data_IF_091084049814
#
_entry.id   IF_091084049814
#
_cell.length_a   1.000
_cell.length_b   1.000
_cell.length_c   1.000
_cell.angle_alpha   90.00
_cell.angle_beta   90.00
_cell.angle_gamma   90.00
#
_symmetry.space_group_name_H-M   'P 1'
#
loop_
_entity.id
_entity.type
_entity.pdbx_description
1 polymer ?
#
# COMPACT_ATOMS: atom_id res chain seq x y z
N UNK A 1 15.69 11.14 -4.75
CA UNK A 1 15.00 9.76 -5.30
C UNK A 1 14.28 10.48 -6.45
N UNK A 2 14.36 9.93 -7.61
CA UNK A 2 13.66 10.60 -8.35
C UNK A 2 11.67 10.77 -8.56
N UNK A 3 11.08 11.32 -9.16
CA UNK A 3 9.68 11.10 -9.23
C UNK A 3 9.22 11.48 -10.72
N UNK A 4 8.72 10.84 -11.02
CA UNK A 4 8.12 10.72 -12.76
C UNK A 4 9.03 10.42 -13.68
N UNK A 5 9.05 10.89 -14.92
CA UNK A 5 9.57 10.52 -15.98
C UNK A 5 10.20 9.23 -16.05
N UNK A 6 9.20 8.19 -16.07
CA UNK A 6 9.16 6.53 -16.24
C UNK A 6 10.09 6.10 -14.70
N UNK A 7 10.19 6.92 -13.40
CA UNK A 7 10.73 6.09 -11.97
C UNK A 7 9.50 5.53 -11.51
N UNK A 8 10.09 4.42 -10.55
CA UNK A 8 8.82 3.65 -9.64
C UNK A 8 8.30 4.60 -9.17
N UNK A 9 6.91 4.49 -9.09
CA UNK A 9 5.74 4.87 -8.66
C UNK A 9 6.15 4.87 -6.81
N UNK A 10 5.67 6.09 -6.06
CA UNK A 10 6.76 6.27 -4.96
C UNK A 10 5.33 5.81 -4.06
N UNK A 11 5.55 5.44 -2.68
CA UNK A 11 4.66 5.51 -1.79
C UNK A 11 5.17 6.96 -0.60
N UNK A 12 4.37 8.20 -0.24
CA UNK A 12 4.28 8.70 0.89
C UNK A 12 3.48 8.57 1.74
N UNK A 13 4.07 8.77 3.38
CA UNK A 13 3.09 8.66 3.97
C UNK A 13 3.37 9.98 4.92
N UNK A 14 2.50 10.12 6.28
CA UNK A 14 2.92 11.53 6.56
C UNK A 14 2.97 11.29 8.24
N UNK A 15 3.44 11.92 9.14
CA UNK A 15 3.91 11.78 10.38
C UNK A 15 2.69 12.61 11.18
N UNK A 16 1.97 12.10 12.42
CA UNK A 16 1.01 12.06 13.26
C UNK A 16 1.70 13.23 14.72
N UNK A 17 3.50 13.10 14.94
CA UNK A 17 3.88 13.44 15.88
C UNK A 17 3.59 15.13 15.85
N UNK A 18 4.05 15.71 16.83
CA UNK A 18 4.69 17.62 16.57
C UNK A 18 6.16 17.19 16.17
N UNK A 19 6.25 17.86 14.99
CA UNK A 19 7.65 17.79 14.40
C UNK A 19 8.57 18.64 15.28
N UNK A 20 7.56 19.57 16.21
CA UNK A 20 9.01 20.11 17.26
C UNK A 20 9.57 19.22 18.06
N UNK A 21 8.79 18.00 18.35
CA UNK A 21 9.29 16.59 19.17
C UNK A 21 9.91 15.72 17.97
N UNK A 22 11.55 16.06 17.38
CA UNK A 22 12.27 15.15 16.79
C UNK A 22 12.29 13.82 17.13
N UNK A 23 12.33 13.41 18.29
CA UNK A 23 13.10 12.45 18.59
C UNK A 23 11.71 11.28 18.46
N UNK A 24 10.80 11.51 18.88
CA UNK A 24 9.16 11.29 18.30
C UNK A 24 9.00 10.92 16.75
N UNK A 25 9.08 12.25 16.19
CA UNK A 25 9.15 12.46 14.74
C UNK A 25 9.95 11.27 14.04
N UNK A 26 11.23 11.03 14.47
CA UNK A 26 11.77 10.30 13.87
C UNK A 26 11.71 9.19 14.46
N UNK A 27 11.14 8.61 15.27
CA UNK A 27 10.49 7.25 15.61
C UNK A 27 9.72 6.51 14.34
N UNK A 28 8.69 7.39 14.26
CA UNK A 28 7.71 7.50 13.80
C UNK A 28 8.13 7.20 11.98
N UNK A 29 9.24 7.69 11.57
CA UNK A 29 9.69 7.88 10.50
C UNK A 29 10.84 6.41 10.00
N UNK A 30 11.25 6.52 11.20
CA UNK A 30 11.74 5.22 10.62
C UNK A 30 10.46 3.90 10.29
N UNK A 31 9.20 3.98 11.34
CA UNK A 31 8.47 3.01 10.97
C UNK A 31 7.65 2.87 10.31
N UNK A 32 7.78 4.50 9.35
CA UNK A 32 6.84 4.31 7.96
C UNK A 32 7.47 3.72 7.09
N UNK A 33 9.19 3.80 7.15
CA UNK A 33 9.89 3.56 5.90
C UNK A 33 10.01 2.32 6.17
N UNK A 34 10.02 1.23 7.46
CA UNK A 34 9.77 -0.39 7.68
C UNK A 34 8.70 -0.57 6.70
N UNK A 35 7.24 0.32 7.11
CA UNK A 35 6.17 -0.17 6.33
C UNK A 35 6.16 -0.03 4.72
N UNK A 36 7.14 0.74 4.71
CA UNK A 36 7.27 0.87 2.49
C UNK A 36 7.03 2.31 2.68
N UNK A 37 6.74 2.93 3.34
CA UNK A 37 7.01 4.59 2.87
C UNK A 37 8.52 4.87 2.18
N UNK A 38 8.18 5.34 0.90
CA UNK A 38 9.41 6.00 0.44
C UNK A 38 9.75 7.20 0.55
N UNK A 39 8.52 7.88 1.15
CA UNK A 39 8.86 9.63 1.36
C UNK A 39 8.60 9.80 2.57
N UNK A 40 8.28 10.62 3.50
CA UNK A 40 7.66 10.91 4.52
C UNK A 40 7.17 12.75 4.14
N UNK A 41 6.02 13.11 5.16
CA UNK A 41 5.59 14.29 5.32
C UNK A 41 5.73 14.69 6.52
N UNK A 42 6.41 15.66 6.83
CA UNK A 42 5.61 16.47 8.37
C UNK A 42 5.59 18.18 8.23
N UNK A 43 4.67 18.31 8.89
CA UNK A 43 4.37 19.22 9.25
C UNK A 43 5.07 20.43 9.60
N UNK A 44 5.36 21.78 9.03
CA UNK A 44 6.14 22.47 9.24
C UNK A 44 5.09 24.32 9.39
N UNK A 45 4.23 24.42 10.64
CA UNK A 45 3.18 25.85 10.92
C UNK A 45 4.09 26.61 11.47
N UNK A 46 5.74 26.20 12.21
CA UNK A 46 5.71 27.04 13.57
C UNK A 46 7.30 26.95 13.84
N UNK A 47 7.84 28.01 13.99
CA UNK A 47 9.61 27.88 14.30
C UNK A 47 10.34 26.82 15.18
N UNK A 48 9.61 26.30 15.92
CA UNK A 48 9.84 25.44 16.42
C UNK A 48 9.81 23.83 15.96
N UNK A 49 8.83 23.88 15.22
CA UNK A 49 8.60 22.51 13.96
C UNK A 49 10.15 22.76 12.83
N UNK A 50 10.26 24.28 12.16
CA UNK A 50 11.63 23.99 11.50
C UNK A 50 12.99 23.82 12.04
N UNK A 51 13.04 24.21 13.36
CA UNK A 51 14.10 23.67 13.98
C UNK A 51 13.84 22.23 14.29
N UNK A 52 12.85 21.81 14.88
CA UNK A 52 12.58 19.92 14.59
C UNK A 52 13.19 19.52 13.32
N UNK A 53 12.72 20.02 11.57
CA UNK A 53 13.28 19.54 10.49
C UNK A 53 14.77 19.59 10.67
N UNK A 54 15.47 20.66 10.96
CA UNK A 54 17.00 20.71 11.04
C UNK A 54 17.70 19.22 11.08
N UNK A 55 16.72 18.98 13.08
CA UNK A 55 17.41 17.54 13.50
C UNK A 55 16.74 16.16 12.75
N UNK A 56 15.42 16.55 12.23
CA UNK A 56 15.39 15.01 11.60
C UNK A 56 15.76 14.61 10.27
N UNK A 57 15.97 15.39 9.03
CA UNK A 57 16.51 15.41 8.14
C UNK A 57 17.91 15.27 8.51
N UNK A 58 18.63 15.35 8.98
CA UNK A 58 20.11 14.47 8.81
C UNK A 58 20.04 12.79 9.52
N UNK A 59 19.46 12.78 9.97
CA UNK A 59 19.02 11.30 10.39
C UNK A 59 17.63 10.68 9.87
N UNK A 60 16.90 10.76 9.37
CA UNK A 60 15.69 10.38 8.40
C UNK A 60 16.23 9.28 6.98
N UNK A 61 16.29 7.98 7.20
CA UNK A 61 16.54 7.03 6.44
C UNK A 61 15.59 7.40 4.88
N UNK A 62 14.64 8.05 5.14
CA UNK A 62 13.77 8.92 3.46
C UNK A 62 13.91 10.36 3.39
N UNK A 63 14.07 10.69 1.69
CA UNK A 63 13.46 12.05 1.96
C UNK A 63 11.97 12.51 2.55
N UNK A 64 12.56 13.67 3.37
CA UNK A 64 11.51 14.26 4.26
C UNK A 64 11.37 15.47 3.42
N UNK A 65 9.49 15.60 3.30
CA UNK A 65 8.54 16.81 2.38
C UNK A 65 8.22 17.70 3.87
N UNK A 66 8.51 19.04 3.61
CA UNK A 66 7.92 20.14 4.94
C UNK A 66 6.65 20.23 3.97
N UNK A 67 5.24 20.39 5.12
CA UNK A 67 3.64 20.52 4.59
C UNK A 67 3.85 22.18 5.43
N UNK A 68 3.55 23.07 4.12
CA UNK A 68 3.69 24.62 4.17
C UNK A 68 2.28 24.47 4.56
N UNK A 69 1.83 25.59 5.92
CA UNK A 69 0.43 25.96 5.77
C UNK A 69 0.52 27.67 5.77
N UNK A 70 -0.16 28.13 5.35
CA UNK A 70 -0.32 30.15 5.68
C UNK A 70 0.79 30.71 5.93
N UNK A 71 2.05 30.16 6.18
CA UNK A 71 2.77 31.17 6.46
C UNK A 71 4.14 31.09 5.73
N UNK A 72 4.73 31.54 4.70
CA UNK A 72 5.47 31.23 3.75
C UNK A 72 7.06 31.57 4.17
N UNK A 73 7.15 32.06 5.39
CA UNK A 73 8.62 32.22 6.19
C UNK A 73 8.51 30.41 6.85
N UNK A 74 7.76 29.91 7.03
CA UNK A 74 7.92 28.41 7.67
C UNK A 74 8.53 27.73 6.56
N UNK A 75 8.40 28.19 5.05
CA UNK A 75 8.65 27.49 3.50
C UNK A 75 10.32 27.75 3.51
N UNK A 76 10.55 28.86 3.79
CA UNK A 76 11.80 29.21 3.91
C UNK A 76 13.10 28.60 4.98
N UNK A 77 12.00 28.65 6.11
CA UNK A 77 13.07 28.07 7.44
C UNK A 77 12.97 26.24 7.41
N UNK A 78 12.24 26.04 6.64
CA UNK A 78 11.80 24.31 6.02
C UNK A 78 13.31 23.94 5.08
N UNK A 79 13.39 25.53 4.22
CA UNK A 79 14.40 24.96 2.83
C UNK A 79 15.93 25.25 3.63
N UNK A 80 16.17 25.95 4.74
CA UNK A 80 17.30 26.18 5.55
C UNK A 80 17.50 24.76 6.51
N UNK A 81 16.70 24.55 6.89
CA UNK A 81 16.22 23.43 7.98
C UNK A 81 16.79 21.78 6.70
N UNK A 82 17.32 22.13 5.11
CA UNK A 82 17.64 21.24 4.51
C UNK A 82 16.48 20.08 4.00
N UNK A 83 15.26 20.37 3.83
CA UNK A 83 14.10 19.70 3.51
C UNK A 83 14.39 19.01 2.42
N UNK A 84 13.65 17.55 1.42
CA UNK A 84 14.06 17.39 0.59
C UNK A 84 13.13 17.79 -0.90
N UNK A 85 12.08 18.41 -0.30
CA UNK A 85 10.85 18.70 -0.78
C UNK A 85 10.29 19.61 -0.03
N UNK A 86 9.05 20.55 -0.68
CA UNK A 86 8.26 20.93 -0.02
C UNK A 86 6.55 20.63 -0.62
N UNK A 87 5.82 20.82 -0.01
CA UNK A 87 4.38 20.98 -0.15
C UNK A 87 3.30 22.09 0.11
N UNK A 88 2.90 23.19 -1.00
CA UNK A 88 1.94 24.11 -0.72
C UNK A 88 1.07 23.97 -1.28
N UNK A 89 0.11 25.27 -0.33
CA UNK A 89 -1.77 24.48 -0.80
C UNK A 89 -1.66 25.96 -1.10
N UNK A 90 -2.07 26.10 -2.18
CA UNK A 90 -3.01 27.19 -3.12
C UNK A 90 -4.38 27.84 -2.38
N UNK A 91 -4.70 27.26 -1.43
CA UNK A 91 -5.72 27.57 -0.76
C UNK A 91 -5.51 28.64 0.22
N UNK A 92 -4.16 27.94 1.02
CA UNK A 92 -4.01 28.48 2.07
C UNK A 92 -2.84 29.83 1.84
N UNK A 93 -2.06 29.34 0.97
CA UNK A 93 -0.91 30.64 0.63
C UNK A 93 -1.10 31.14 -0.75
N UNK A 94 -1.92 32.28 -0.59
CA UNK A 94 -2.56 33.10 -1.46
C UNK A 94 -1.66 34.47 -2.07
N UNK A 95 -0.54 34.79 -1.54
CA UNK A 95 0.26 36.08 -2.12
C UNK A 95 1.20 35.98 -3.00
N UNK A 96 1.14 36.01 -4.73
CA UNK A 96 1.87 35.82 -4.99
C UNK A 96 3.13 36.33 -4.66
N UNK A 97 4.07 37.11 -4.14
CA UNK A 97 5.08 37.54 -3.82
C UNK A 97 5.49 36.64 -2.94
N UNK A 98 5.26 36.37 -2.20
CA UNK A 98 5.57 34.93 -1.28
C UNK A 98 5.63 33.68 -1.85
N UNK A 99 4.74 33.52 -2.93
CA UNK A 99 4.91 32.12 -3.77
C UNK A 99 5.96 32.11 -4.50
N UNK A 100 6.03 33.18 -5.29
CA UNK A 100 7.86 33.62 -5.95
C UNK A 100 8.73 33.47 -5.12
N UNK A 101 8.81 33.97 -4.26
CA UNK A 101 10.02 34.08 -3.11
C UNK A 101 10.16 33.06 -2.79
N UNK A 102 9.18 31.80 -2.01
CA UNK A 102 9.42 30.23 -2.14
C UNK A 102 9.82 29.61 -3.17
N UNK A 103 9.31 30.11 -4.13
CA UNK A 103 9.84 29.09 -5.46
C UNK A 103 11.63 29.53 -5.97
N UNK A 104 11.76 30.97 -6.00
CA UNK A 104 12.68 31.09 -6.18
C UNK A 104 14.36 30.86 -5.16
N UNK A 105 13.52 30.81 -3.66
CA UNK A 105 14.34 30.02 -2.56
C UNK A 105 14.47 28.62 -3.03
N UNK A 106 14.13 27.85 -3.29
CA UNK A 106 13.60 26.64 -4.22
C UNK A 106 14.42 26.46 -4.74
N UNK A 107 14.41 26.72 -5.90
CA UNK A 107 14.94 26.65 -7.11
C UNK A 107 16.92 27.01 -6.60
N UNK A 108 16.92 28.10 -5.80
CA UNK A 108 18.45 28.00 -5.83
C UNK A 108 19.15 26.92 -5.33
N UNK A 109 18.64 26.42 -3.87
CA UNK A 109 18.89 25.08 -3.36
C UNK A 109 18.32 23.89 -4.38
N UNK A 110 17.77 23.49 -5.23
CA UNK A 110 17.51 22.25 -5.69
C UNK A 110 16.37 21.53 -5.48
N UNK A 111 15.46 22.41 -4.21
CA UNK A 111 14.64 21.56 -3.80
C UNK A 111 13.29 21.49 -4.53
N UNK A 112 12.32 20.25 -4.63
CA UNK A 112 11.15 20.05 -5.88
C UNK A 112 10.01 20.79 -5.09
N UNK A 113 9.10 21.07 -5.32
CA UNK A 113 7.53 21.83 -4.91
C UNK A 113 6.85 21.17 -5.28
N UNK A 114 5.62 20.32 -4.34
CA UNK A 114 4.87 19.60 -4.56
C UNK A 114 3.49 21.07 -4.73
N UNK A 115 2.55 21.43 -5.42
CA UNK A 115 1.26 21.94 -6.07
C UNK A 115 -0.02 20.91 -5.15
N UNK A 116 -0.26 21.45 -4.06
CA UNK A 116 -0.86 20.91 -3.25
C UNK A 116 -2.72 21.10 -3.07
N UNK A 117 -3.28 21.09 -4.24
CA UNK A 117 -5.01 21.42 -4.51
C UNK A 117 -5.58 20.64 -3.45
N UNK A 118 -6.48 20.86 -3.01
CA UNK A 118 -7.80 19.83 -1.98
C UNK A 118 -9.05 20.70 -2.56
N UNK A 119 -10.18 19.74 -2.68
CA UNK A 119 -11.44 20.74 -2.95
C UNK A 119 -12.07 21.18 -1.56
N UNK A 120 -11.71 20.68 -0.68
CA UNK A 120 -12.19 21.42 0.54
C UNK A 120 -11.76 22.67 1.19
N UNK A 121 -10.27 23.07 -0.02
CA UNK A 121 -9.80 24.42 0.70
C UNK A 121 -9.40 24.82 -0.79
N UNK A 122 -10.03 25.03 -1.84
CA UNK A 122 -10.09 25.78 -2.93
C UNK A 122 -10.24 27.11 -3.31
N UNK A 123 -9.79 28.10 -3.52
CA UNK A 123 -9.85 29.63 -3.36
C UNK A 123 -11.31 30.39 -3.83
N UNK A 124 -12.07 31.00 -3.00
CA UNK A 124 -13.49 30.95 -3.30
C UNK A 124 -13.76 31.61 -4.22
N UNK A 125 -13.33 32.09 -4.85
CA UNK A 125 -13.28 33.04 -6.69
C UNK A 125 -13.65 32.30 -7.11
N UNK A 126 -12.41 30.37 -7.25
CA UNK A 126 -12.85 29.69 -8.15
C UNK A 126 -13.88 28.72 -7.44
N UNK A 127 -14.25 28.21 -6.91
CA UNK A 127 -15.45 27.80 -6.43
C UNK A 127 -16.77 28.37 -6.70
N UNK A 128 -16.73 29.93 -6.80
CA UNK A 128 -18.01 30.70 -7.61
C UNK A 128 -18.17 30.46 -8.98
N UNK A 129 -17.00 30.62 -9.88
CA UNK A 129 -16.90 30.55 -11.08
C UNK A 129 -17.09 29.21 -11.56
N UNK A 130 -17.11 28.43 -10.60
CA UNK A 130 -17.16 26.93 -11.23
C UNK A 130 -18.53 26.52 -10.86
N UNK A 131 -19.41 26.82 -9.60
CA UNK A 131 -20.10 26.43 -8.90
C UNK A 131 -19.75 25.11 -7.82
N UNK A 132 -18.73 25.35 -7.82
CA UNK A 132 -18.47 23.87 -6.75
C UNK A 132 -16.90 23.70 -6.86
N UNK A 133 -16.34 22.56 -6.42
CA UNK A 133 -15.37 21.98 -6.70
C UNK A 133 -15.06 21.28 -7.78
N UNK A 134 -15.36 21.35 -8.79
CA UNK A 134 -15.23 21.24 -10.10
C UNK A 134 -13.58 19.77 -10.64
N UNK A 135 -14.03 19.25 -10.95
CA UNK A 135 -12.37 18.79 -11.94
C UNK A 135 -11.58 20.05 -12.60
N UNK A 136 -12.41 20.85 -13.23
CA UNK A 136 -11.64 22.10 -13.81
C UNK A 136 -11.54 23.01 -13.18
N UNK A 137 -12.17 23.27 -11.86
CA UNK A 137 -12.31 24.26 -10.56
C UNK A 137 -10.64 23.81 -10.08
N UNK A 138 -10.09 22.36 -9.23
CA UNK A 138 -9.26 22.02 -9.23
C UNK A 138 -7.42 21.84 -9.96
N UNK A 139 -7.98 22.11 -11.13
CA UNK A 139 -6.83 22.08 -11.86
C UNK A 139 -6.55 23.27 -12.39
N UNK A 140 -7.69 24.53 -12.54
CA UNK A 140 -7.99 25.61 -12.88
C UNK A 140 -6.45 25.97 -11.71
N UNK A 141 -6.78 25.94 -10.53
CA UNK A 141 -6.57 26.55 -9.02
C UNK A 141 -4.75 25.56 -9.25
N UNK A 142 -4.43 24.12 -9.39
CA UNK A 142 -3.01 24.08 -9.45
C UNK A 142 -2.51 24.88 -10.90
N UNK A 143 -2.76 25.49 -12.58
CA UNK A 143 -2.90 26.09 -13.29
C UNK A 143 -2.01 27.60 -12.77
N UNK A 144 -2.61 27.97 -12.14
CA UNK A 144 -2.36 29.84 -11.33
C UNK A 144 -1.19 29.11 -10.99
N UNK A 145 -1.43 28.80 -9.48
CA UNK A 145 0.13 28.38 -8.62
C UNK A 145 1.38 28.09 -10.07
N UNK A 146 1.03 27.27 -10.76
CA UNK A 146 2.47 26.70 -11.72
C UNK A 146 2.97 27.89 -12.47
N UNK A 147 1.80 28.93 -12.67
CA UNK A 147 2.09 30.17 -13.74
C UNK A 147 3.17 30.96 -12.92
N UNK A 148 2.68 30.93 -11.50
CA UNK A 148 4.13 32.09 -10.48
C UNK A 148 5.13 31.73 -10.55
N UNK A 149 5.28 30.08 -10.52
CA UNK A 149 6.56 28.97 -10.51
C UNK A 149 7.15 29.62 -11.75
N UNK A 150 6.64 29.36 -13.08
CA UNK A 150 7.01 29.37 -14.40
C UNK A 150 7.86 31.17 -14.46
N UNK A 151 7.16 32.02 -14.02
CA UNK A 151 7.37 33.20 -13.84
C UNK A 151 8.91 33.19 -13.21
N UNK A 152 9.11 32.89 -12.13
CA UNK A 152 10.74 32.82 -11.43
C UNK A 152 11.74 31.79 -12.29
N UNK A 153 10.98 30.90 -13.29
CA UNK A 153 11.81 29.64 -14.41
C UNK A 153 12.04 28.58 -12.76
N UNK A 154 11.08 28.60 -12.54
CA UNK A 154 11.27 27.44 -11.47
C UNK A 154 10.43 26.02 -12.19
N UNK A 155 10.73 25.02 -12.28
CA UNK A 155 10.09 23.61 -13.32
C UNK A 155 10.43 22.37 -11.88
N UNK A 156 10.33 22.27 -11.32
CA UNK A 156 10.77 21.29 -10.34
C UNK A 156 9.65 21.24 -9.26
N UNK A 157 8.40 21.03 -10.36
CA UNK A 157 7.30 20.90 -9.63
C UNK A 157 6.43 19.51 -9.56
N UNK A 158 5.83 18.93 -8.87
CA UNK A 158 4.63 17.69 -9.09
C UNK A 158 3.12 18.56 -8.53
N UNK A 159 2.13 18.10 -9.22
CA UNK A 159 1.11 18.39 -8.56
C UNK A 159 -0.26 17.27 -8.44
N UNK A 160 -0.79 17.56 -7.48
CA UNK A 160 -2.08 16.88 -6.64
C UNK A 160 -3.37 17.38 -6.49
N UNK A 161 -4.21 17.18 -7.38
CA UNK A 161 -5.75 17.98 -6.94
C UNK A 161 -6.86 16.74 -6.57
N UNK A 162 -6.83 16.63 -4.88
CA UNK A 162 -7.61 16.06 -3.84
C UNK A 162 -9.15 16.30 -3.84
N UNK A 163 -9.50 14.98 -4.17
CA UNK A 163 -10.74 15.27 -3.14
C UNK A 163 -11.60 14.25 -2.26
N UNK A 164 -12.39 14.05 -1.69
CA UNK A 164 -12.84 13.30 -0.80
C UNK A 164 -13.76 12.41 -1.32
N UNK A 165 -14.76 12.80 -2.79
CA UNK A 165 -15.53 11.91 -3.57
C UNK A 165 -14.60 11.37 -4.29
N UNK A 166 -14.82 9.96 -4.35
CA UNK A 166 -13.67 9.35 -5.35
C UNK A 166 -13.84 9.67 -7.40
N UNK A 167 -15.22 9.86 -7.12
CA UNK A 167 -15.56 10.28 -9.18
C UNK A 167 -14.72 11.56 -9.22
N UNK A 168 -15.04 12.55 -8.37
CA UNK A 168 -14.23 13.88 -8.62
C UNK A 168 -13.04 13.70 -8.42
N UNK A 169 -11.95 12.83 -7.77
CA UNK A 169 -10.78 12.91 -7.28
C UNK A 169 -10.41 11.99 -8.86
N UNK A 170 -11.14 11.18 -9.41
CA UNK A 170 -10.83 10.62 -10.70
C UNK A 170 -10.45 11.85 -11.94
N UNK A 171 -11.90 11.88 -12.09
CA UNK A 171 -12.24 13.23 -13.32
C UNK A 171 -11.13 14.25 -13.26
N UNK A 172 -10.45 14.43 -12.04
CA UNK A 172 -9.73 15.81 -11.98
C UNK A 172 -8.33 15.30 -12.31
N UNK A 173 -8.26 14.23 -11.94
CA UNK A 173 -6.65 13.01 -12.23
C UNK A 173 -6.78 13.62 -13.45
N UNK A 174 -7.50 12.48 -14.20
CA UNK A 174 -7.47 12.61 -15.33
C UNK A 174 -7.76 13.88 -16.28
N UNK A 175 -8.11 14.59 -16.34
CA UNK A 175 -8.05 16.27 -16.59
C UNK A 175 -6.71 17.31 -16.12
N UNK A 176 -5.71 16.72 -15.21
CA UNK A 176 -4.83 17.14 -14.91
C UNK A 176 -3.74 16.69 -15.73
N UNK A 177 -3.92 15.03 -16.30
CA UNK A 177 -2.86 14.06 -16.90
C UNK A 177 -2.67 14.59 -18.21
N UNK A 178 -4.19 15.68 -18.81
CA UNK A 178 -4.30 16.06 -19.74
C UNK A 178 -3.48 17.40 -20.50
N UNK A 179 -3.50 17.90 -19.00
CA UNK A 179 -3.27 19.59 -18.98
C UNK A 179 -1.86 19.47 -18.50
N UNK A 180 -1.22 18.94 -18.10
CA UNK A 180 0.41 19.15 -17.19
C UNK A 180 1.41 17.99 -17.31
N UNK A 181 2.16 18.18 -18.26
CA UNK A 181 3.27 17.33 -18.37
C UNK A 181 4.55 17.10 -16.96
N UNK A 182 3.65 17.44 -16.00
CA UNK A 182 4.33 17.65 -14.44
C UNK A 182 4.30 15.94 -13.58
N UNK A 183 5.07 15.58 -12.59
CA UNK A 183 4.55 14.61 -12.11
C UNK A 183 3.05 14.75 -11.26
N UNK A 184 2.62 13.56 -11.07
CA UNK A 184 1.10 13.82 -10.34
C UNK A 184 1.03 12.66 -9.12
N UNK A 185 0.64 13.46 -8.00
CA UNK A 185 0.60 12.73 -6.83
C UNK A 185 -0.43 12.51 -6.53
N UNK A 186 -1.10 11.15 -6.14
CA UNK A 186 -2.27 10.33 -6.37
C UNK A 186 -3.09 10.09 -5.02
N UNK A 187 -4.04 10.46 -4.46
CA UNK A 187 -4.54 10.45 -2.86
C UNK A 187 -5.84 10.63 -2.77
N UNK A 188 -7.07 10.33 -2.39
CA UNK A 188 -8.25 10.68 -1.74
C UNK A 188 -8.15 11.29 -0.58
N UNK A 189 -8.15 11.90 -0.46
CA UNK A 189 -8.35 13.17 1.04
C UNK A 189 -9.68 12.66 2.12
N UNK A 190 -8.71 12.57 2.66
CA UNK A 190 -10.09 12.63 4.17
C UNK A 190 -11.11 11.29 3.67
N UNK A 191 -10.79 9.98 3.54
CA UNK A 191 -10.97 8.82 2.92
C UNK A 191 -11.69 8.28 4.19
N UNK A 192 -11.45 8.44 5.45
CA UNK A 192 -12.03 7.75 7.01
C UNK A 192 -11.04 7.01 7.21
N UNK A 193 -11.83 5.94 8.40
CA UNK A 193 -11.12 4.95 8.67
C UNK A 193 -10.91 4.04 7.98
N UNK A 194 -10.62 2.37 8.02
CA UNK A 194 -10.41 1.24 7.28
C UNK A 194 -11.87 0.53 8.32
N UNK A 195 -12.25 -0.43 7.51
CA UNK A 195 -12.20 -0.33 6.12
C UNK A 195 -12.48 0.30 4.89
N UNK A 196 -13.49 1.30 5.72
CA UNK A 196 -13.96 1.81 4.28
C UNK A 196 -12.86 2.88 3.46
N UNK A 197 -12.35 3.61 4.46
CA UNK A 197 -11.25 4.66 3.90
C UNK A 197 -10.39 3.73 3.21
N UNK A 198 -9.81 2.16 3.27
CA UNK A 198 -8.88 1.65 2.74
C UNK A 198 -9.59 1.65 0.85
N UNK A 199 -10.93 1.32 1.10
CA UNK A 199 -11.76 0.86 -0.49
C UNK A 199 -11.63 2.21 -0.70
N UNK A 200 -12.12 3.50 -0.58
CA UNK A 200 -12.23 5.17 -1.24
C UNK A 200 -10.91 5.11 -2.14
N UNK A 201 -9.72 4.74 -0.87
CA UNK A 201 -8.21 5.41 -1.22
C UNK A 201 -8.20 3.94 -2.08
N UNK A 202 -8.06 3.05 -2.16
CA UNK A 202 -7.71 2.33 -3.31
C UNK A 202 -8.71 2.38 -4.20
N UNK A 203 -9.87 2.56 -4.65
CA UNK A 203 -10.88 2.31 -5.99
C UNK A 203 -10.27 3.85 -6.24
N UNK A 204 -9.89 4.81 -5.66
CA UNK A 204 -9.60 5.64 -6.68
C UNK A 204 -8.23 6.30 -7.23
N UNK A 205 -6.85 5.69 -6.28
CA UNK A 205 -5.10 5.43 -6.16
C UNK A 205 -5.65 4.44 -7.98
N UNK A 206 -6.11 3.15 -8.02
CA UNK A 206 -5.84 1.69 -8.35
C UNK A 206 -6.58 2.51 -9.90
N UNK A 207 -7.45 3.06 -10.13
CA UNK A 207 -8.02 3.12 -11.20
C UNK A 207 -6.94 4.41 -11.94
N UNK A 208 -6.31 5.15 -11.00
CA UNK A 208 -5.61 5.71 -11.96
C UNK A 208 -4.26 5.98 -12.84
N UNK A 209 -4.02 4.55 -11.67
CA UNK A 209 -2.52 4.06 -11.77
C UNK A 209 -2.57 3.05 -13.06
N UNK A 210 -3.80 2.16 -12.98
CA UNK A 210 -3.94 1.22 -14.34
C UNK A 210 -4.48 2.28 -15.61
N UNK A 211 -4.73 3.33 -15.19
CA UNK A 211 -4.81 3.97 -16.48
C UNK A 211 -2.94 4.91 -16.86
N UNK A 212 -1.99 4.41 -16.08
CA UNK A 212 -1.01 5.14 -16.25
C UNK A 212 -1.06 6.44 -15.96
N UNK A 213 -1.30 6.65 -14.82
CA UNK A 213 -1.08 8.08 -14.25
C UNK A 213 -1.31 8.42 -13.09
N UNK A 214 0.14 9.21 -12.42
CA UNK A 214 0.35 9.03 -11.52
C UNK A 214 1.53 8.29 -10.88
N UNK A 215 2.64 9.31 -9.79
CA UNK A 215 3.81 9.28 -10.34
C UNK A 215 4.30 8.77 -8.38
N UNK A 216 3.61 9.64 -7.52
CA UNK A 216 3.67 9.10 -6.12
C UNK A 216 2.20 8.87 -5.51
N UNK A 217 1.94 7.98 -4.70
CA UNK A 217 0.53 7.76 -4.13
C UNK A 217 0.79 8.22 -2.33
N UNK A 218 -0.24 8.49 -1.63
CA UNK A 218 -0.38 8.72 -0.38
C UNK A 218 -1.83 8.23 -0.18
N UNK A 219 -1.73 7.54 0.86
CA UNK A 219 -3.33 7.13 1.22
C UNK A 219 -4.19 7.78 2.49
N UNK A 220 -4.93 8.35 2.97
CA UNK A 220 -5.41 9.56 4.05
C UNK A 220 -6.38 8.86 4.82
N UNK A 221 -5.76 7.98 5.69
CA UNK A 221 -6.91 7.13 6.56
C UNK A 221 -6.42 7.95 7.73
N UNK A 222 -7.96 7.61 8.32
CA UNK A 222 -8.10 8.10 9.97
C UNK A 222 -7.99 6.66 10.64
N UNK A 223 -6.73 6.41 11.00
CA UNK A 223 -6.14 5.08 11.39
C UNK A 223 -4.22 5.48 11.83
N UNK A 224 -3.66 4.54 12.53
CA UNK A 224 -2.01 5.00 12.19
C UNK A 224 -1.60 5.32 10.67
N UNK A 225 -0.53 5.95 10.80
CA UNK A 225 -0.13 6.40 9.27
C UNK A 225 0.82 5.06 8.69
N UNK A 226 1.41 3.82 9.75
CA UNK A 226 2.10 2.58 9.59
C UNK A 226 1.20 2.07 8.29
N UNK A 227 -0.31 1.94 8.77
CA UNK A 227 -1.30 1.42 7.93
C UNK A 227 -1.27 1.96 6.27
N UNK A 228 -1.05 3.41 6.49
CA UNK A 228 -1.23 3.96 5.08
C UNK A 228 0.00 3.79 4.20
N UNK A 229 1.34 3.26 4.86
CA UNK A 229 2.31 3.39 3.84
C UNK A 229 2.39 2.03 3.49
N UNK A 230 1.30 0.92 4.50
CA UNK A 230 1.49 -0.81 4.07
C UNK A 230 0.77 -0.56 2.80
N UNK A 231 -0.49 -0.40 3.23
CA UNK A 231 -1.57 -0.20 2.23
C UNK A 231 -1.19 0.25 1.12
N UNK A 232 -0.97 1.34 0.68
CA UNK A 232 0.49 2.35 -0.69
C UNK A 232 1.01 1.05 -1.34
N UNK A 233 2.10 0.60 -0.33
CA UNK A 233 2.97 -0.76 -0.94
C UNK A 233 2.25 -1.56 -1.64
N UNK A 234 1.09 -2.68 -0.48
CA UNK A 234 0.73 -3.44 -0.87
C UNK A 234 -0.11 -3.60 -2.61
N UNK A 235 -1.04 -2.17 -2.38
CA UNK A 235 -1.29 -1.95 -4.15
C UNK A 235 -0.38 -1.89 -4.99
N UNK A 236 1.03 -0.83 -4.65
CA UNK A 236 1.63 -1.26 -5.92
C UNK A 236 2.33 -2.33 -6.06
N UNK A 237 2.61 -3.09 -5.16
CA UNK A 237 2.89 -4.48 -5.73
C UNK A 237 1.77 -5.70 -6.38
N UNK A 238 0.63 -5.33 -5.76
CA UNK A 238 -1.12 -5.88 -6.36
C UNK A 238 -1.15 -5.39 -7.80
N UNK A 239 -0.75 -4.25 -8.13
CA UNK A 239 -0.79 -4.13 -9.47
C UNK A 239 1.12 -4.27 -10.58
N UNK A 240 1.52 -5.24 -10.06
CA UNK A 240 2.99 -4.99 -10.25
C UNK A 240 3.77 -4.04 -10.59
N UNK A 241 3.36 -2.57 -10.24
CA UNK A 241 4.08 -1.79 -10.31
C UNK A 241 5.40 -1.72 -9.47
N UNK A 242 5.49 -2.40 -8.77
CA UNK A 242 6.57 -2.54 -7.17
C UNK A 242 6.53 -4.58 -7.11
N UNK A 243 8.12 -4.65 -7.30
CA UNK A 243 8.70 -5.74 -7.25
C UNK A 243 8.13 -6.32 -5.39
N UNK A 244 7.59 -7.33 -5.12
CA UNK A 244 6.67 -8.00 -3.85
C UNK A 244 8.26 -8.07 -3.03
N UNK A 245 8.05 -8.03 -1.96
CA UNK A 245 9.53 -8.08 -0.65
C UNK A 245 8.75 -8.88 0.11
N UNK A 246 7.49 -9.66 0.10
CA UNK A 246 6.82 -10.06 1.03
C UNK A 246 6.03 -11.04 0.64
N UNK A 247 5.39 -11.50 1.71
CA UNK A 247 4.59 -13.10 1.70
C UNK A 247 3.47 -12.64 0.76
N UNK A 248 2.66 -13.27 -0.66
CA UNK A 248 1.34 -12.93 -1.22
C UNK A 248 0.63 -14.13 -0.76
N UNK A 249 -0.36 -13.94 0.08
CA UNK A 249 -1.34 -14.98 0.32
C UNK A 249 -2.49 -15.09 -0.43
N UNK A 250 -2.78 -15.86 -1.31
CA UNK A 250 -3.83 -16.76 -1.93
C UNK A 250 -4.55 -17.17 -1.75
N UNK A 251 -6.04 -17.09 -0.81
CA UNK A 251 -6.76 -18.09 0.02
C UNK A 251 -8.25 -18.13 -0.76
N UNK A 252 -8.96 -19.57 -1.05
CA UNK A 252 -9.85 -19.14 -1.58
C UNK A 252 -11.37 -19.20 0.02
N UNK A 253 -12.18 -18.12 -0.74
CA UNK A 253 -13.70 -17.62 -0.26
C UNK A 253 -13.94 -18.70 0.85
N UNK A 254 -14.11 -20.19 0.78
CA UNK A 254 -14.26 -20.97 1.79
C UNK A 254 -15.64 -21.14 0.42
N UNK A 255 -15.92 -22.36 0.82
CA UNK A 255 -17.46 -22.88 0.12
C UNK A 255 -17.81 -24.11 0.18
N UNK A 256 -19.39 -24.96 0.03
CA UNK A 256 -19.94 -25.98 0.42
C UNK A 256 -19.29 -27.16 0.33
N UNK A 257 -17.98 -26.99 -0.35
CA UNK A 257 -17.35 -28.43 -0.63
C UNK A 257 -15.67 -27.75 0.11
N UNK A 258 -15.52 -26.84 0.79
CA UNK A 258 -14.28 -26.58 2.30
C UNK A 258 -14.60 -28.06 2.92
N UNK A 259 -13.08 -28.40 3.08
CA UNK A 259 -12.97 -29.75 3.92
C UNK A 259 -12.59 -29.04 5.38
N UNK A 260 -12.36 -27.79 5.69
CA UNK A 260 -11.34 -27.13 6.66
C UNK A 260 -12.06 -26.06 6.46
N UNK A 261 -11.79 -25.30 7.77
CA UNK A 261 -11.66 -23.77 8.36
C UNK A 261 -10.59 -23.22 7.50
N UNK A 262 -11.14 -22.78 6.25
CA UNK A 262 -10.33 -21.76 5.19
C UNK A 262 -9.97 -20.61 6.02
N UNK A 263 -10.90 -20.65 6.49
CA UNK A 263 -10.52 -18.74 7.16
C UNK A 263 -9.04 -19.07 8.33
N UNK A 264 -9.30 -19.96 9.18
CA UNK A 264 -8.56 -19.98 10.30
C UNK A 264 -6.93 -20.41 9.84
N UNK A 265 -7.04 -21.46 9.15
CA UNK A 265 -5.89 -21.76 8.25
C UNK A 265 -5.31 -20.86 7.55
N UNK A 266 -5.54 -20.08 6.57
CA UNK A 266 -5.46 -18.91 6.08
C UNK A 266 -4.77 -18.25 6.93
N UNK A 267 -5.72 -17.25 7.90
CA UNK A 267 -4.78 -16.57 9.04
C UNK A 267 -3.47 -16.93 9.80
N UNK A 268 -3.68 -18.16 10.12
CA UNK A 268 -2.49 -19.01 10.63
C UNK A 268 -1.42 -19.12 10.19
N UNK A 269 -1.47 -19.47 8.48
CA UNK A 269 -0.36 -19.63 7.48
C UNK A 269 0.12 -18.20 7.54
N UNK A 270 -0.55 -17.01 7.33
CA UNK A 270 -0.33 -15.74 6.78
C UNK A 270 0.60 -15.15 8.00
N UNK A 271 0.05 -15.38 9.30
CA UNK A 271 1.09 -14.84 10.40
C UNK A 271 2.37 -15.56 10.47
N UNK A 272 2.13 -17.08 10.17
CA UNK A 272 3.27 -17.73 10.40
C UNK A 272 4.54 -17.49 9.39
N UNK A 273 4.14 -17.10 7.72
CA UNK A 273 5.07 -16.73 6.82
C UNK A 273 5.01 -15.15 6.74
N UNK A 274 4.15 -14.28 7.43
CA UNK A 274 4.85 -12.88 7.52
C UNK A 274 5.81 -12.68 8.44
N UNK A 275 5.83 -13.56 9.66
CA UNK A 275 7.33 -13.39 10.69
C UNK A 275 8.59 -13.58 9.90
N UNK A 276 8.54 -14.34 9.22
CA UNK A 276 9.76 -14.85 9.06
C UNK A 276 9.95 -14.12 7.25
N UNK A 277 9.24 -13.05 6.89
CA UNK A 277 9.68 -12.04 5.77
C UNK A 277 10.05 -13.21 4.54
N UNK A 278 9.32 -14.41 4.26
CA UNK A 278 9.28 -14.88 2.79
C UNK A 278 8.57 -14.36 1.90
N UNK A 279 9.86 -14.10 0.79
CA UNK A 279 9.42 -13.12 -0.78
C UNK A 279 8.88 -14.11 -1.04
N UNK A 280 7.63 -15.07 -1.26
CA UNK A 280 6.95 -16.33 -2.14
C UNK A 280 5.25 -16.15 -1.87
N UNK A 281 4.74 -16.68 -3.18
CA UNK A 281 3.35 -16.39 -3.56
C UNK A 281 2.91 -17.58 -2.86
N UNK A 282 1.67 -17.59 -1.78
CA UNK A 282 1.44 -18.75 -1.05
C UNK A 282 0.07 -19.33 -1.13
N UNK A 283 -0.58 -20.61 -1.49
CA UNK A 283 -2.16 -20.49 -1.58
C UNK A 283 -2.82 -21.36 -0.28
N UNK A 284 -3.53 -21.09 0.22
CA UNK A 284 -4.36 -21.77 0.62
C UNK A 284 -6.05 -22.09 0.51
N UNK A 285 -5.98 -23.71 0.16
CA UNK A 285 -7.45 -23.77 -0.35
C UNK A 285 -8.10 -24.49 0.27
N UNK A 286 -9.40 -24.63 0.49
CA UNK A 286 -10.32 -25.50 0.97
C UNK A 286 -10.48 -26.88 0.74
N UNK A 287 -10.21 -27.17 -0.57
CA UNK A 287 -10.32 -28.44 -1.14
C UNK A 287 -9.91 -28.87 -2.41
N UNK A 288 -9.21 -29.82 -2.23
CA UNK A 288 -8.53 -30.39 -3.62
C UNK A 288 -9.06 -30.74 -5.27
N UNK A 289 -10.55 -30.44 -5.50
CA UNK A 289 -10.97 -30.26 -6.05
C UNK A 289 -10.52 -29.41 -7.31
N UNK A 290 -10.41 -28.15 -6.97
CA UNK A 290 -10.13 -26.95 -7.96
C UNK A 290 -8.63 -26.51 -7.26
N UNK A 291 -8.27 -26.32 -6.14
CA UNK A 291 -7.14 -25.59 -5.30
C UNK A 291 -6.23 -25.27 -6.11
N UNK A 292 -5.68 -26.57 -6.03
CA UNK A 292 -4.28 -27.04 -7.07
C UNK A 292 -4.01 -26.31 -8.96
N UNK A 293 -5.40 -26.40 -9.37
CA UNK A 293 -5.64 -25.61 -10.72
C UNK A 293 -5.84 -23.95 -10.69
N UNK A 294 -6.53 -23.66 -9.06
CA UNK A 294 -6.91 -22.53 -8.99
C UNK A 294 -5.83 -21.52 -8.95
N UNK A 295 -4.55 -22.18 -8.06
CA UNK A 295 -3.17 -21.36 -7.36
C UNK A 295 -2.28 -22.36 -8.06
N UNK A 296 -2.43 -22.43 -9.22
CA UNK A 296 -1.39 -23.02 -10.13
C UNK A 296 0.18 -22.18 -10.38
N UNK A 297 -0.34 -20.73 -10.42
CA UNK A 297 1.11 -19.73 -10.75
C UNK A 297 1.61 -19.46 -8.86
N UNK A 298 0.84 -19.86 -7.65
CA UNK A 298 1.68 -19.75 -6.25
C UNK A 298 3.11 -20.49 -6.99
N UNK A 299 3.87 -20.27 -5.83
CA UNK A 299 4.85 -20.71 -5.66
C UNK A 299 5.18 -22.10 -5.15
N UNK A 300 3.72 -22.21 -3.84
CA UNK A 300 4.07 -23.15 -2.73
C UNK A 300 2.22 -22.87 -2.86
N UNK A 301 1.54 -24.02 -2.10
CA UNK A 301 0.35 -23.59 -1.24
C UNK A 301 -0.22 -25.40 -1.03
N UNK A 302 -1.54 -25.39 -0.51
CA UNK A 302 -2.30 -26.48 0.38
C UNK A 302 -3.30 -26.53 -0.14
N UNK A 303 -3.99 -27.63 -0.18
CA UNK A 303 -5.35 -27.87 -0.68
C UNK A 303 -5.88 -28.88 0.42
N UNK A 304 -6.95 -28.48 1.00
CA UNK A 304 -7.36 -29.65 2.11
C UNK A 304 -8.25 -30.77 0.99
N UNK A 305 -8.09 -31.39 1.40
CA UNK A 305 -8.75 -33.42 1.12
C UNK A 305 -9.25 -34.19 2.80
N UNK A 306 -9.44 -35.39 2.79
CA UNK A 306 -10.43 -36.07 3.68
C UNK A 306 -9.44 -36.26 4.95
N UNK A 307 -9.41 -35.20 5.85
CA UNK A 307 -8.86 -35.29 7.08
C UNK A 307 -6.73 -35.27 6.85
N UNK A 308 -6.41 -34.44 5.65
CA UNK A 308 -5.49 -34.51 5.05
C UNK A 308 -5.12 -32.74 4.49
N UNK A 309 -3.83 -32.84 4.13
CA UNK A 309 -3.26 -31.47 3.23
C UNK A 309 -2.66 -31.96 2.36
N UNK A 310 -2.72 -31.44 0.89
CA UNK A 310 -2.25 -31.45 -0.30
C UNK A 310 -1.18 -30.29 -0.45
N UNK A 311 0.16 -30.26 0.05
CA UNK A 311 1.00 -29.81 -0.50
C UNK A 311 0.97 -29.51 -1.99
N UNK A 312 1.66 -28.09 -2.76
CA UNK A 312 1.65 -28.67 -4.13
C UNK A 312 2.89 -27.18 -4.17
N UNK A 313 3.02 -27.38 -5.26
CA UNK A 313 4.65 -26.41 -5.99
C UNK A 313 3.86 -25.88 -7.33
N UNK A 314 3.68 -24.76 -7.73
CA UNK A 314 3.45 -24.51 -9.10
C UNK A 314 2.26 -25.81 -10.01
N UNK A 315 1.42 -25.83 -8.59
CA UNK A 315 0.13 -26.50 -9.12
C UNK A 315 0.33 -27.93 -9.26
N UNK A 316 1.71 -28.80 -8.97
CA UNK A 316 2.13 -30.47 -8.91
C UNK A 316 2.18 -30.60 -7.30
N UNK A 317 1.09 -31.74 -6.39
CA UNK A 317 1.64 -32.34 -5.79
C UNK A 317 2.34 -32.45 -4.95
N UNK A 318 3.19 -32.38 -4.25
CA UNK A 318 4.54 -33.26 -3.85
C UNK A 318 4.35 -33.31 -2.60
N UNK A 319 3.39 -33.80 -1.93
CA UNK A 319 3.44 -33.98 -0.35
C UNK A 319 2.18 -34.19 -0.07
N UNK A 320 1.43 -35.22 0.87
CA UNK A 320 0.28 -35.45 1.61
C UNK A 320 0.89 -35.12 2.69
N UNK A 321 -0.16 -34.28 4.03
CA UNK A 321 0.08 -34.38 5.54
C UNK A 321 -1.50 -34.15 6.22
N UNK A 322 -1.42 -35.07 7.54
CA UNK A 322 -2.26 -34.74 8.39
C UNK A 322 -2.91 -33.49 8.54
N UNK A 323 -4.28 -33.48 8.56
CA UNK A 323 -4.71 -32.08 8.92
C UNK A 323 -4.28 -31.07 9.86
N UNK A 324 -3.91 -31.59 11.09
CA UNK A 324 -3.20 -30.70 11.76
C UNK A 324 -1.77 -30.34 11.97
N UNK A 325 -1.24 -30.64 10.96
CA UNK A 325 0.23 -30.14 10.18
C UNK A 325 0.18 -29.64 9.68
N UNK A 326 -0.78 -29.16 8.45
CA UNK A 326 -1.14 -28.62 7.20
C UNK A 326 -0.31 -27.06 7.28
N UNK A 327 -0.49 -26.23 8.84
CA UNK A 327 0.23 -25.25 8.54
C UNK A 327 1.57 -25.18 8.81
N UNK A 328 2.13 -25.94 9.83
CA UNK A 328 3.52 -26.16 9.92
C UNK A 328 4.31 -27.16 8.85
N UNK A 329 3.60 -28.08 7.93
CA UNK A 329 4.25 -28.64 6.70
C UNK A 329 4.41 -27.43 5.90
N UNK A 330 3.28 -26.63 5.42
CA UNK A 330 3.35 -24.92 4.61
C UNK A 330 4.60 -24.45 4.87
N UNK A 331 4.74 -23.85 6.29
CA UNK A 331 5.59 -23.25 6.76
C UNK A 331 6.82 -23.72 6.52
N UNK A 332 7.11 -25.01 6.98
CA UNK A 332 8.28 -26.01 6.57
C UNK A 332 9.03 -25.76 5.19
N UNK A 333 7.96 -26.29 4.31
CA UNK A 333 8.39 -26.18 3.34
C UNK A 333 8.53 -25.36 1.98
N UNK A 334 7.54 -23.56 2.74
CA UNK A 334 8.33 -22.67 2.48
C UNK A 334 9.51 -21.85 2.52
N UNK A 335 10.01 -22.22 3.88
CA UNK A 335 11.61 -22.17 3.94
C UNK A 335 12.43 -23.07 3.19
N UNK A 336 12.04 -23.85 3.07
CA UNK A 336 13.21 -25.25 2.14
C UNK A 336 12.90 -24.80 0.32
N UNK A 337 11.63 -24.15 0.10
CA UNK A 337 11.11 -23.60 -1.47
C UNK A 337 12.18 -22.31 -1.36
N UNK A 338 12.27 -21.48 -0.18
CA UNK A 338 13.19 -20.30 -0.44
C UNK A 338 14.98 -20.84 -0.36
N UNK A 339 15.43 -21.70 0.51
CA UNK A 339 16.52 -21.67 0.01
C UNK A 339 16.93 -22.77 -0.77
N UNK A 340 16.43 -23.91 -1.19
CA UNK A 340 16.61 -25.16 -2.39
C UNK A 340 16.56 -24.84 -3.65
N UNK A 341 15.23 -23.60 -3.79
CA UNK A 341 14.93 -23.41 -5.09
C UNK A 341 13.70 -24.64 -5.57
N UNK A 342 12.85 -23.74 -6.72
CA UNK A 342 11.82 -24.73 -6.72
C UNK A 342 12.04 -26.15 -7.58
N UNK A 343 12.83 -26.48 -8.76
CA UNK A 343 13.37 -27.09 -9.19
C UNK A 343 13.70 -28.71 -8.60
N UNK A 344 14.41 -28.19 -7.05
CA UNK A 344 15.37 -29.24 -6.64
C UNK A 344 13.90 -29.59 -5.34
N UNK A 345 12.94 -28.83 -5.08
CA UNK A 345 11.53 -29.22 -4.11
C UNK A 345 10.95 -29.63 -5.26
N UNK A 346 10.40 -29.05 -6.29
CA UNK A 346 9.76 -30.42 -7.46
C UNK A 346 10.46 -32.14 -7.58
N UNK A 347 12.07 -32.10 -7.78
CA UNK A 347 12.42 -33.58 -7.83
C UNK A 347 12.43 -34.33 -6.60
N UNK A 348 12.18 -33.95 -5.42
CA UNK A 348 11.77 -34.43 -4.12
C UNK A 348 10.39 -34.91 -3.97
N UNK A 349 9.53 -34.55 -4.63
CA UNK A 349 8.33 -34.62 -4.55
C UNK A 349 7.97 -36.35 -4.06
N UNK A 350 6.74 -36.59 -3.01
CA UNK A 350 6.81 -38.16 -2.83
C UNK A 350 6.23 -38.74 -4.19
N UNK A 351 6.47 -39.52 -4.32
CA UNK A 351 5.37 -40.46 -5.75
C UNK A 351 4.56 -41.10 -5.68
N UNK A 352 3.94 -41.08 -4.52
CA UNK A 352 2.44 -41.41 -4.11
C UNK A 352 1.54 -40.45 -4.25
N UNK A 353 2.22 -39.01 -3.79
CA UNK A 353 0.95 -37.50 -3.49
C UNK A 353 0.16 -37.81 -4.63
N UNK A 354 0.75 -37.57 -5.76
CA UNK A 354 -0.30 -36.49 -6.70
C UNK A 354 -1.53 -37.91 -6.85
N UNK A 355 -1.57 -39.23 -6.65
CA UNK A 355 -2.43 -40.29 -6.24
C UNK A 355 -3.37 -40.47 -5.17
N UNK A 356 -2.70 -40.13 -4.31
CA UNK A 356 -3.21 -39.64 -3.36
C UNK A 356 -4.23 -38.49 -3.38
N UNK A 357 -3.91 -37.37 -4.07
CA UNK A 357 -4.84 -36.35 -3.89
C UNK A 357 -6.21 -36.82 -4.95
N UNK A 358 -5.52 -37.66 -6.13
CA UNK A 358 -7.10 -37.84 -7.20
C UNK A 358 -8.23 -38.62 -6.57
N UNK A 359 -7.54 -39.67 -5.59
CA UNK A 359 -8.13 -40.40 -4.82
C UNK A 359 -9.26 -39.50 -4.01
N UNK A 360 -8.52 -38.67 -3.30
CA UNK A 360 -9.56 -37.62 -2.94
C UNK A 360 -10.63 -36.56 -3.17
N UNK A 361 -10.02 -36.43 -4.43
CA UNK A 361 -10.65 -35.47 -5.49
C UNK A 361 -11.82 -36.19 -6.28
N UNK A 362 -11.73 -37.74 -6.50
CA UNK A 362 -12.72 -38.03 -6.65
C UNK A 362 -13.89 -38.65 -5.72
N UNK A 363 -13.76 -39.12 -4.53
CA UNK A 363 -14.32 -38.68 -3.56
C UNK A 363 -14.93 -38.02 -3.34
N UNK A 364 -14.45 -36.81 -3.32
CA UNK A 364 -15.22 -35.62 -2.90
C UNK A 364 -16.45 -35.34 -3.70
N UNK A 365 -15.62 -35.47 -5.50
CA UNK A 365 -16.94 -35.62 -6.13
C UNK A 365 -17.74 -36.31 -6.41
N UNK A 366 -18.18 -37.67 -5.94
CA UNK A 366 -18.51 -38.58 -5.79
C UNK A 366 -19.87 -38.47 -4.50
N UNK A 367 -19.45 -36.83 -3.40
CA UNK A 367 -20.25 -36.80 -2.60
C UNK A 367 -19.91 -37.71 -1.22
N UNK A 368 -19.02 -38.34 -1.36
CA UNK A 368 -18.53 -38.85 -0.20
C UNK A 368 -17.86 -37.83 0.88
N UNK A 369 -18.35 -36.80 0.53
CA UNK A 369 -17.85 -35.77 2.19
C UNK A 369 -17.61 -36.23 3.61
N UNK A 370 -17.12 -35.75 4.52
CA UNK A 370 -16.59 -35.74 5.73
C UNK A 370 -18.14 -35.45 6.38
N UNK A 371 -18.45 -35.98 7.76
CA UNK A 371 -19.36 -35.78 8.54
C UNK A 371 -19.95 -34.44 9.11
N UNK A 372 -20.43 -33.72 8.83
CA UNK A 372 -20.47 -32.28 9.04
C UNK A 372 -20.33 -32.09 10.92
N UNK A 373 -20.90 -33.36 11.23
CA UNK A 373 -20.55 -33.42 13.44
C UNK A 373 -18.96 -33.56 13.23
N UNK A 374 -18.15 -34.09 12.63
CA UNK A 374 -16.61 -34.17 12.83
C UNK A 374 -15.98 -32.99 12.69
N UNK A 375 -16.71 -31.93 11.71
CA UNK A 375 -16.05 -30.84 11.23
C UNK A 375 -16.03 -29.55 12.25
N UNK A 376 -16.96 -29.76 13.60
CA UNK A 376 -17.40 -29.08 14.66
C UNK A 376 -16.14 -29.16 15.65
N UNK A 377 -15.55 -30.31 16.20
CA UNK A 377 -14.43 -30.65 17.24
C UNK A 377 -13.48 -30.35 16.26
N UNK A 378 -13.10 -30.58 14.97
CA UNK A 378 -11.66 -30.28 14.24
C UNK A 378 -11.54 -28.47 13.93
N UNK A 379 -13.09 -27.84 13.86
CA UNK A 379 -12.61 -26.64 13.56
C UNK A 379 -12.35 -26.12 14.65
N UNK A 380 -12.50 -26.36 16.28
CA UNK A 380 -12.32 -25.91 17.47
C UNK A 380 -10.78 -26.53 17.59
N UNK A 381 -10.40 -27.71 16.91
CA UNK A 381 -8.60 -27.94 17.26
C UNK A 381 -7.96 -27.17 16.54
N UNK A 382 -8.84 -26.86 15.71
CA UNK A 382 -7.47 -25.77 15.13
C UNK A 382 -7.46 -24.60 15.33
N UNK A 383 -8.62 -24.06 16.06
CA UNK A 383 -9.41 -22.33 16.86
C UNK A 383 -7.74 -22.95 18.20
N UNK A 384 -8.03 -23.92 18.55
CA UNK A 384 -6.96 -23.99 20.02
C UNK A 384 -5.46 -24.00 19.95
N UNK A 385 -5.27 -24.44 18.57
CA UNK A 385 -4.08 -25.18 18.03
C UNK A 385 -3.60 -23.41 17.69
N UNK A 386 -4.49 -22.47 16.67
CA UNK A 386 -3.88 -21.64 15.79
C UNK A 386 -5.12 -20.16 16.69
N UNK A 387 -5.71 -20.34 17.01
CA UNK A 387 -6.93 -19.34 17.28
C UNK A 387 -6.54 -18.38 18.37
N UNK A 388 -6.08 -18.72 19.53
CA UNK A 388 -5.62 -17.84 20.68
C UNK A 388 -4.34 -16.54 20.29
N UNK A 389 -4.31 -15.70 19.35
CA UNK A 389 -4.00 -14.88 18.88
C UNK A 389 -4.41 -13.70 18.56
N UNK A 390 -5.78 -13.95 18.24
CA UNK A 390 -6.83 -12.81 17.67
C UNK A 390 -7.72 -11.70 18.73
N UNK A 391 -7.00 -11.85 19.92
CA UNK A 391 -7.72 -10.87 20.96
C UNK A 391 -6.56 -9.46 21.38
N UNK A 392 -6.19 -8.51 20.64
CA UNK A 392 -4.85 -8.00 21.06
C UNK A 392 -4.94 -6.66 20.30
#
# INVERSE_FOLDING_TARGET
>A
MPVGGGAPVSVQSMTTTKTADSEATITQIYALAAAGADIVRCTCNEPAAAEGLARIVPRSPVPIIADIHFHHEMALAALEAGVHGLRLNPGNLRKEHEIKQVASEAKDRGVPIRIGVNAGSLHPDLYKRFGGATPEALVESARMELAYFEDVGFGDVKISVKASSVPLMIEAYRLASETFDHPLHLGVTEAGPPPGGLIKGTAGIATLLAEGIGDTIRYSLTADPVEEARAGRQLLEALGLRERKGLDLIACPSCGRAEIDVIAVAKAAQQALEERKLPIQVAVMGCVVNGPGEAREADLGIAAGRRRGHLFIKGTIVRVVPEDEMVDALVAEAERLVAEGIDARLAAADAGAAAEAEADRRDLLAGKGVDANASEERIELIRKKYGNHAEG
#
